data_IF_274663884695
#
_entry.id   IF_274663884695
#
_cell.length_a   1.000
_cell.length_b   1.000
_cell.length_c   1.000
_cell.angle_alpha   90.00
_cell.angle_beta   90.00
_cell.angle_gamma   90.00
#
_symmetry.space_group_name_H-M   'P 1'
#
loop_
_entity.id
_entity.type
_entity.pdbx_description
1 polymer ?
#
# COMPACT_ATOMS: atom_id res chain seq x y z
N UNK A 1 22.01 9.64 25.78
CA UNK A 1 21.84 10.55 24.66
C UNK A 1 20.87 9.65 23.56
N UNK A 2 19.75 9.57 23.69
CA UNK A 2 18.98 8.76 22.77
C UNK A 2 19.56 9.52 21.49
N UNK A 3 20.14 8.69 20.33
CA UNK A 3 20.50 8.99 19.00
C UNK A 3 19.37 9.09 18.27
N UNK A 4 18.92 10.29 17.62
CA UNK A 4 17.85 10.17 16.51
C UNK A 4 18.08 9.43 15.76
N UNK A 5 17.24 8.14 15.50
CA UNK A 5 17.73 7.37 14.41
C UNK A 5 18.22 7.80 13.16
N UNK A 6 19.06 7.55 12.37
CA UNK A 6 18.66 8.36 10.57
C UNK A 6 17.19 7.97 10.09
N UNK A 7 16.75 8.72 9.03
CA UNK A 7 15.54 8.98 8.33
C UNK A 7 16.22 9.21 7.22
N UNK A 8 15.18 7.90 6.57
CA UNK A 8 15.05 7.76 4.92
C UNK A 8 14.44 7.79 4.41
N UNK A 9 13.95 8.21 3.02
CA UNK A 9 12.72 8.26 1.86
C UNK A 9 13.27 7.77 0.72
N UNK A 10 11.81 6.84 0.44
CA UNK A 10 12.05 6.13 -0.80
C UNK A 10 10.11 6.31 -1.41
N UNK A 11 10.78 6.29 -2.63
CA UNK A 11 9.32 6.80 -3.42
C UNK A 11 9.82 5.42 -4.80
N UNK A 12 8.80 5.44 -5.52
CA UNK A 12 9.19 4.66 -6.78
C UNK A 12 7.70 5.21 -7.90
N UNK A 13 8.21 5.27 -9.07
CA UNK A 13 6.70 5.65 -10.01
C UNK A 13 7.86 5.13 -11.68
N UNK A 14 7.22 4.60 -12.26
CA UNK A 14 7.53 5.00 -13.57
C UNK A 14 7.79 6.09 -14.38
N UNK A 15 8.38 5.94 -15.59
CA UNK A 15 8.64 7.74 -16.50
C UNK A 15 7.65 8.31 -16.37
N UNK A 16 6.21 7.33 -16.73
CA UNK A 16 5.52 8.39 -17.30
C UNK A 16 4.86 8.99 -16.05
N UNK A 17 5.26 9.52 -14.91
CA UNK A 17 4.40 9.67 -13.55
C UNK A 17 5.96 10.76 -13.22
N UNK A 18 6.66 11.71 -14.16
CA UNK A 18 8.08 12.08 -13.44
C UNK A 18 7.30 12.95 -12.44
N UNK A 19 6.66 14.00 -13.58
CA UNK A 19 5.72 15.00 -12.39
C UNK A 19 5.51 15.03 -11.17
N UNK A 20 5.21 13.71 -10.86
CA UNK A 20 4.88 13.35 -9.68
C UNK A 20 6.02 12.70 -8.53
N UNK A 21 6.85 12.39 -9.00
CA UNK A 21 8.48 11.78 -9.31
C UNK A 21 9.21 13.17 -8.40
N UNK A 22 9.03 13.93 -9.10
CA UNK A 22 9.96 15.52 -8.87
C UNK A 22 9.43 16.10 -7.72
N UNK A 23 8.22 16.53 -8.00
CA UNK A 23 7.05 17.42 -6.87
C UNK A 23 7.29 16.06 -5.41
N UNK A 24 7.02 14.78 -4.74
CA UNK A 24 7.19 14.43 -4.07
C UNK A 24 9.23 14.36 -3.53
N UNK A 25 9.87 14.53 -4.67
CA UNK A 25 11.59 14.71 -4.01
C UNK A 25 11.71 16.42 -3.79
N UNK A 26 10.89 17.06 -4.14
CA UNK A 26 11.16 18.10 -3.64
C UNK A 26 10.27 18.34 -2.44
N UNK A 27 9.06 18.01 -2.45
CA UNK A 27 8.24 17.87 -0.96
C UNK A 27 9.23 17.10 -0.02
N UNK A 28 9.98 16.34 -0.30
CA UNK A 28 10.78 15.01 0.82
C UNK A 28 11.90 16.19 0.98
N UNK A 29 12.22 17.00 0.66
CA UNK A 29 13.27 17.81 0.74
C UNK A 29 13.14 18.97 1.80
N UNK A 30 12.20 19.90 1.29
CA UNK A 30 10.82 20.58 2.47
C UNK A 30 10.79 20.02 3.78
N UNK A 31 10.74 18.92 3.82
CA UNK A 31 10.36 18.11 4.65
C UNK A 31 11.70 18.50 6.18
N UNK A 32 12.36 18.56 5.55
CA UNK A 32 14.11 19.24 6.13
C UNK A 32 13.78 17.58 7.20
N UNK A 33 13.67 16.59 7.22
CA UNK A 33 14.52 15.52 8.42
C UNK A 33 14.86 14.68 7.55
N UNK A 34 14.89 13.78 6.36
CA UNK A 34 15.49 13.06 6.10
C UNK A 34 17.05 13.21 5.74
N UNK A 35 17.77 12.58 6.23
CA UNK A 35 18.99 12.21 6.17
C UNK A 35 19.38 12.48 4.26
N UNK A 36 18.56 10.98 4.09
CA UNK A 36 18.60 10.91 2.42
C UNK A 36 16.96 10.47 1.92
N UNK A 37 17.46 11.08 0.37
CA UNK A 37 16.08 10.61 -0.36
C UNK A 37 16.28 9.97 -1.52
N UNK A 38 15.57 8.96 -1.34
CA UNK A 38 15.68 8.07 -2.54
C UNK A 38 14.44 8.54 -3.82
N UNK A 39 14.14 8.91 -4.59
CA UNK A 39 12.90 8.74 -5.54
C UNK A 39 13.54 8.19 -6.84
N UNK A 40 13.06 7.01 -7.30
CA UNK A 40 13.42 6.03 -8.08
C UNK A 40 12.43 6.11 -9.14
N UNK A 41 12.69 5.54 -10.50
CA UNK A 41 12.20 5.11 -11.35
C UNK A 41 12.26 3.35 -12.09
N UNK A 42 11.93 3.14 -13.10
CA UNK A 42 12.27 2.10 -13.42
C UNK A 42 14.33 1.65 -14.00
N UNK A 43 14.64 2.67 -14.26
CA UNK A 43 16.09 2.72 -14.61
C UNK A 43 17.11 2.33 -13.22
N UNK A 44 16.13 2.32 -12.34
CA UNK A 44 16.88 2.44 -10.72
C UNK A 44 16.79 0.87 -10.52
N UNK A 45 16.10 -0.12 -11.47
CA UNK A 45 16.01 -1.46 -10.93
C UNK A 45 16.79 -2.30 -12.24
N UNK A 46 17.92 -2.98 -10.87
CA UNK A 46 19.10 -4.09 -11.53
C UNK A 46 18.22 -5.03 -13.10
N UNK A 47 19.20 -5.43 -13.43
CA UNK A 47 19.04 -6.23 -14.99
C UNK A 47 18.81 -7.71 -14.77
N UNK A 48 18.76 -7.93 -13.79
CA UNK A 48 18.20 -9.56 -13.00
C UNK A 48 16.43 -9.29 -12.80
N UNK A 49 16.62 -8.16 -12.13
CA UNK A 49 14.86 -8.01 -11.49
C UNK A 49 14.30 -7.86 -12.96
N UNK A 50 14.80 -6.58 -14.07
CA UNK A 50 13.92 -6.08 -15.22
C UNK A 50 14.20 -7.63 -16.13
N UNK A 51 14.72 -8.48 -16.10
CA UNK A 51 14.92 -9.95 -17.17
C UNK A 51 13.67 -10.59 -16.25
N UNK A 52 13.58 -10.82 -15.42
CA UNK A 52 12.55 -11.76 -14.33
C UNK A 52 11.27 -11.43 -14.76
N UNK A 53 10.95 -10.28 -14.60
CA UNK A 53 9.79 -9.08 -14.80
C UNK A 53 9.10 -8.37 -16.04
N UNK A 54 10.32 -9.18 -17.32
CA UNK A 54 9.83 -8.42 -18.39
C UNK A 54 8.89 -8.14 -19.21
N UNK A 55 7.94 -9.48 -19.18
CA UNK A 55 6.75 -9.59 -19.83
C UNK A 55 5.68 -8.22 -19.22
N UNK A 56 5.90 -8.15 -17.53
CA UNK A 56 4.97 -7.88 -16.74
C UNK A 56 4.97 -6.30 -16.78
N UNK A 57 6.42 -5.69 -16.40
CA UNK A 57 6.37 -4.50 -16.60
C UNK A 57 6.75 -3.75 -17.60
N UNK A 58 5.59 -3.68 -17.90
CA UNK A 58 5.51 -3.19 -19.39
C UNK A 58 4.47 -1.46 -19.54
N UNK A 59 5.03 -0.55 -19.66
CA UNK A 59 4.39 0.41 -20.12
C UNK A 59 2.82 0.29 -20.02
N UNK A 60 2.36 1.21 -19.15
CA UNK A 60 0.24 0.78 -19.12
C UNK A 60 0.15 -0.19 -18.61
N UNK A 61 0.70 -1.17 -18.25
CA UNK A 61 0.44 -2.12 -17.30
C UNK A 61 -0.12 -1.74 -15.97
N UNK A 62 -0.73 -2.39 -15.55
CA UNK A 62 -1.32 -1.98 -13.86
C UNK A 62 -0.44 -1.65 -12.59
N UNK A 63 -0.31 -0.40 -12.05
CA UNK A 63 0.47 -0.52 -11.42
C UNK A 63 2.49 -1.16 -12.25
N UNK A 64 2.61 -0.89 -13.55
CA UNK A 64 4.06 -0.88 -13.55
C UNK A 64 4.26 -2.89 -13.35
N UNK A 65 3.44 -3.61 -13.26
CA UNK A 65 3.60 -4.79 -13.26
C UNK A 65 3.06 -4.86 -11.80
N UNK A 66 2.07 -4.57 -11.54
CA UNK A 66 1.10 -5.11 -10.02
C UNK A 66 2.00 -4.71 -8.98
N UNK A 67 2.98 -3.45 -9.38
CA UNK A 67 3.27 -3.53 -7.62
C UNK A 67 4.56 -4.60 -7.64
N UNK A 68 4.63 -5.60 -8.24
CA UNK A 68 5.74 -6.55 -7.47
C UNK A 68 7.24 -6.00 -7.60
N UNK A 69 7.74 -4.51 -7.57
CA UNK A 69 8.68 -3.84 -7.46
C UNK A 69 9.49 -3.37 -6.31
N UNK A 70 7.84 -3.21 -5.51
CA UNK A 70 7.77 -2.11 -4.52
C UNK A 70 8.31 -3.04 -2.95
N UNK A 71 8.27 -4.25 -2.87
CA UNK A 71 8.94 -4.79 -1.28
C UNK A 71 10.71 -4.82 -2.18
N UNK A 72 10.86 -5.34 -3.55
CA UNK A 72 12.02 -5.36 -4.29
C UNK A 72 12.70 -4.33 -3.94
N UNK A 73 12.46 -2.96 -4.07
CA UNK A 73 13.17 -1.24 -3.98
C UNK A 73 13.18 -1.14 -2.68
N UNK A 74 12.47 -1.43 -2.08
CA UNK A 74 12.53 -1.19 -0.39
C UNK A 74 13.32 -2.11 0.34
N UNK A 75 13.56 -3.18 -0.11
CA UNK A 75 14.48 -4.46 0.47
C UNK A 75 15.92 -3.96 -0.05
N UNK A 76 15.96 -3.50 -1.32
CA UNK A 76 17.40 -3.46 -1.40
C UNK A 76 17.82 -1.32 -0.73
N UNK A 77 16.72 -0.77 -0.83
CA UNK A 77 17.86 0.13 0.04
C UNK A 77 17.69 -0.12 1.46
N UNK A 78 17.20 -1.19 2.21
CA UNK A 78 17.18 -1.36 3.57
C UNK A 78 18.44 -1.85 3.75
N UNK A 79 18.70 -2.94 3.01
CA UNK A 79 20.19 -3.53 2.90
C UNK A 79 21.30 -2.58 3.71
N UNK A 80 21.32 -1.54 2.57
CA UNK A 80 22.45 -0.41 2.20
C UNK A 80 22.39 0.26 3.91
N UNK A 81 21.13 0.60 4.44
CA UNK A 81 21.05 1.36 5.37
C UNK A 81 21.79 0.81 6.69
N UNK A 82 22.22 2.01 8.06
CA UNK A 82 22.35 1.41 8.98
C UNK A 82 21.76 0.21 9.94
N UNK A 83 21.82 -0.07 10.79
CA UNK A 83 21.30 -1.03 11.72
C UNK A 83 20.14 0.41 12.72
N UNK A 84 18.69 -0.39 13.09
CA UNK A 84 18.22 0.88 13.42
C UNK A 84 17.58 2.16 13.18
N UNK A 85 18.34 2.38 11.22
CA UNK A 85 17.66 3.74 10.44
C UNK A 85 16.20 3.13 9.75
N UNK A 86 15.32 4.31 10.17
CA UNK A 86 14.53 4.30 9.73
C UNK A 86 13.90 4.88 8.12
N UNK A 87 13.22 4.02 7.63
CA UNK A 87 12.81 4.16 5.91
C UNK A 87 11.12 4.43 5.93
N UNK A 88 10.88 5.69 6.02
CA UNK A 88 9.36 5.77 4.51
C UNK A 88 9.74 6.00 3.51
N UNK A 89 8.78 4.46 3.23
CA UNK A 89 7.91 4.18 1.67
C UNK A 89 6.63 5.31 1.70
N UNK A 90 6.92 6.09 0.55
CA UNK A 90 5.56 6.35 -0.06
C UNK A 90 5.20 6.47 -1.40
N UNK A 91 4.11 6.01 -1.94
CA UNK A 91 3.39 6.49 -2.93
C UNK A 91 3.75 7.50 -3.87
N UNK A 92 4.30 7.53 -5.21
CA UNK A 92 4.54 9.05 -5.68
C UNK A 92 3.30 9.89 -5.91
N UNK A 93 2.14 9.33 -6.04
CA UNK A 93 0.85 9.96 -5.22
C UNK A 93 0.49 10.27 -4.44
N UNK A 94 1.29 10.19 -3.28
CA UNK A 94 0.90 11.70 -1.65
C UNK A 94 1.91 12.59 -2.18
N UNK A 95 1.63 13.61 -1.17
CA UNK A 95 1.97 14.63 -1.44
C UNK A 95 2.31 14.59 0.34
N UNK A 96 3.71 15.22 0.56
CA UNK A 96 4.38 15.58 2.34
C UNK A 96 4.12 17.10 2.69
N UNK A 97 4.01 17.47 3.49
CA UNK A 97 3.40 18.70 4.25
C UNK A 97 4.55 18.72 5.48
N UNK A 98 4.94 19.83 5.10
CA UNK A 98 6.63 20.20 6.20
C UNK A 98 5.72 20.62 7.44
N UNK A 99 4.56 21.21 7.76
CA UNK A 99 3.91 21.39 9.14
C UNK A 99 3.50 20.37 9.46
N UNK A 100 3.07 18.92 9.32
CA UNK A 100 2.97 17.72 9.83
C UNK A 100 4.63 16.99 10.41
N UNK A 101 5.71 17.57 10.87
CA UNK A 101 6.69 17.09 11.32
C UNK A 101 7.06 16.41 12.37
N UNK A 102 6.27 17.65 13.41
CA UNK A 102 5.68 17.06 14.61
C UNK A 102 5.27 15.20 14.49
N UNK A 103 4.18 15.35 13.70
CA UNK A 103 3.26 13.99 13.53
C UNK A 103 4.35 12.90 12.96
N UNK A 104 5.00 13.68 12.11
CA UNK A 104 5.96 12.46 11.51
C UNK A 104 6.77 12.04 12.58
N UNK A 105 7.44 12.75 13.39
CA UNK A 105 8.23 12.14 14.11
C UNK A 105 7.63 10.78 15.52
N UNK A 106 5.92 11.47 15.62
CA UNK A 106 5.26 10.41 16.59
C UNK A 106 5.18 8.72 15.84
N UNK A 107 5.13 9.30 14.42
CA UNK A 107 5.13 7.81 13.65
C UNK A 107 6.62 7.03 13.68
N UNK A 108 7.65 8.03 13.62
CA UNK A 108 9.01 7.32 13.28
C UNK A 108 9.10 6.50 15.08
N UNK A 109 8.55 7.26 16.58
CA UNK A 109 9.01 6.58 17.49
C UNK A 109 8.11 5.16 17.33
N UNK A 110 6.52 5.38 16.83
CA UNK A 110 6.03 4.10 16.91
C UNK A 110 6.65 2.82 16.15
N UNK A 111 7.27 3.27 15.19
CA UNK A 111 8.02 2.27 14.10
C UNK A 111 9.20 1.92 15.60
N UNK A 112 10.05 3.06 15.87
CA UNK A 112 11.28 2.38 16.58
C UNK A 112 10.99 1.43 17.65
N UNK A 113 9.48 1.54 18.43
CA UNK A 113 9.28 0.64 19.50
C UNK A 113 8.38 -0.24 19.29
N UNK A 114 8.39 -1.04 17.79
CA UNK A 114 7.80 -2.06 17.16
C UNK A 114 8.80 -3.00 17.63
N UNK A 115 8.24 -4.06 17.66
CA UNK A 115 9.12 -5.67 17.55
C UNK A 115 9.35 -6.20 16.46
N UNK A 116 8.67 -5.43 16.00
CA UNK A 116 9.03 -5.98 14.12
C UNK A 116 9.56 -5.28 13.55
N UNK A 117 9.43 -3.66 13.98
CA UNK A 117 9.92 -2.53 13.25
C UNK A 117 9.12 -2.22 11.82
N UNK A 118 8.13 -2.49 11.39
CA UNK A 118 6.80 -2.29 9.92
C UNK A 118 5.57 -1.31 10.88
N UNK A 119 5.66 -0.70 10.35
CA UNK A 119 4.34 0.38 10.61
C UNK A 119 3.60 0.52 9.58
N UNK A 120 1.89 0.90 9.51
CA UNK A 120 1.32 1.17 8.75
C UNK A 120 -0.26 1.76 8.86
N UNK A 121 -0.25 2.20 7.97
CA UNK A 121 -2.39 2.49 8.32
C UNK A 121 -2.62 1.74 8.00
N UNK A 122 -4.45 1.53 8.41
CA UNK A 122 -5.52 1.25 7.68
C UNK A 122 -5.68 2.00 6.40
N UNK A 123 -6.39 1.13 5.37
CA UNK A 123 -6.85 1.74 4.46
C UNK A 123 -8.00 2.26 4.45
N UNK A 124 -8.66 3.91 4.13
CA UNK A 124 -9.73 4.31 4.40
C UNK A 124 -10.45 4.71 2.83
N UNK A 125 -11.39 4.54 2.78
CA UNK A 125 -12.27 5.48 1.76
C UNK A 125 -13.44 5.69 2.53
N UNK A 126 -14.41 6.75 1.93
CA UNK A 126 -15.50 7.65 2.67
C UNK A 126 -16.26 6.81 2.46
N UNK A 127 -16.45 6.27 1.10
CA UNK A 127 -17.92 5.66 0.36
C UNK A 127 -17.89 4.29 0.72
N UNK A 128 -16.81 3.90 1.15
CA UNK A 128 -16.76 1.73 1.68
C UNK A 128 -15.79 1.53 2.89
N UNK A 129 -16.32 0.40 3.14
CA UNK A 129 -15.32 -0.22 4.19
C UNK A 129 -14.44 -1.47 3.57
N UNK A 130 -13.01 -0.79 3.40
CA UNK A 130 -11.57 -1.90 2.91
C UNK A 130 -11.58 -3.22 4.02
N UNK A 131 -12.42 -3.92 3.72
CA UNK A 131 -12.40 -5.37 4.45
C UNK A 131 -11.70 -6.50 3.73
N UNK A 132 -11.05 -7.42 4.47
CA UNK A 132 -10.13 -8.35 3.52
C UNK A 132 -10.36 -9.16 2.96
N UNK A 133 -11.50 -9.68 2.79
CA UNK A 133 -12.67 -10.27 2.03
C UNK A 133 -13.25 -10.10 1.09
N UNK A 134 -12.96 -8.31 0.55
CA UNK A 134 -13.85 -7.63 -0.35
C UNK A 134 -12.91 -7.57 -1.02
N UNK A 135 -11.80 -7.36 -0.77
CA UNK A 135 -10.21 -6.63 -1.47
C UNK A 135 -9.29 -7.74 -1.36
N UNK A 136 -9.47 -8.88 -0.98
CA UNK A 136 -8.42 -9.69 -1.60
C UNK A 136 -9.11 -11.29 -1.58
N UNK A 137 -8.41 -11.70 -3.25
CA UNK A 137 -9.21 -12.62 -4.05
C UNK A 137 -8.98 -14.35 -3.27
N UNK A 138 -9.63 -15.32 -3.45
CA UNK A 138 -9.38 -16.63 -2.24
C UNK A 138 -8.25 -17.00 -2.50
N UNK A 139 -7.69 -17.10 -3.48
CA UNK A 139 -6.01 -17.95 -3.21
C UNK A 139 -5.06 -17.45 -2.39
N UNK A 140 -5.52 -15.98 -2.17
CA UNK A 140 -4.31 -15.55 -1.44
C UNK A 140 -5.02 -15.72 0.23
N UNK A 141 -5.89 -15.96 0.58
CA UNK A 141 -6.28 -16.23 1.66
C UNK A 141 -5.67 -17.98 2.25
N UNK A 142 -5.80 -18.57 0.99
CA UNK A 142 -5.36 -20.09 1.12
C UNK A 142 -4.17 -20.43 1.26
N UNK A 143 -3.10 -19.60 0.27
CA UNK A 143 -1.84 -19.58 0.19
C UNK A 143 -1.39 -19.08 1.91
N UNK A 144 -1.98 -18.53 2.72
CA UNK A 144 -1.39 -17.70 3.95
C UNK A 144 -2.21 -18.57 5.67
N UNK A 145 -3.11 -19.50 4.73
CA UNK A 145 -4.07 -20.91 5.17
C UNK A 145 -4.97 -19.89 6.86
N UNK A 146 -5.58 -19.15 6.23
CA UNK A 146 -6.12 -17.88 6.90
C UNK A 146 -7.54 -17.70 6.27
N UNK A 147 -8.13 -18.48 5.72
CA UNK A 147 -9.42 -18.40 5.19
C UNK A 147 -10.55 -18.47 6.23
N UNK A 148 -10.63 -19.84 7.13
CA UNK A 148 -11.51 -19.28 8.23
C UNK A 148 -11.31 -18.79 9.35
N UNK A 149 -9.98 -17.71 9.66
CA UNK A 149 -9.61 -16.12 10.59
C UNK A 149 -10.05 -14.94 9.94
N UNK A 150 -11.81 -15.39 10.87
CA UNK A 150 -12.39 -14.25 10.88
C UNK A 150 -11.93 -12.93 11.38
N UNK A 151 -10.34 -12.82 12.40
CA UNK A 151 -10.12 -11.63 12.63
C UNK A 151 -9.45 -11.24 11.56
N UNK A 152 -8.90 -12.33 10.52
CA UNK A 152 -8.33 -11.41 9.30
C UNK A 152 -9.37 -11.24 8.58
N UNK A 153 -10.31 -12.26 8.07
CA UNK A 153 -11.05 -11.93 6.38
C UNK A 153 -12.06 -10.90 6.41
N UNK A 154 -12.50 -10.61 8.38
CA UNK A 154 -13.74 -9.67 8.77
C UNK A 154 -13.15 -7.67 8.65
N UNK A 155 -11.79 -8.03 9.13
CA UNK A 155 -10.70 -6.94 9.32
C UNK A 155 -10.85 -5.44 7.96
N UNK A 156 -10.26 -4.74 8.38
CA UNK A 156 -10.27 -3.89 7.43
C UNK A 156 -8.81 -4.01 7.20
N UNK A 157 -8.04 -3.39 5.48
CA UNK A 157 -6.94 -3.71 5.17
C UNK A 157 -6.29 -2.36 5.28
N UNK A 158 -4.50 -3.21 5.58
CA UNK A 158 -4.02 -2.45 5.56
C UNK A 158 -2.94 -1.59 4.48
N UNK A 159 -3.15 -0.66 4.27
CA UNK A 159 -2.38 -0.26 2.95
C UNK A 159 -1.20 -0.07 2.92
N UNK A 160 -0.58 -0.09 1.54
CA UNK A 160 0.66 0.16 1.30
C UNK A 160 1.28 1.15 0.53
N UNK A 161 0.36 2.28 0.40
CA UNK A 161 0.85 3.84 -0.23
C UNK A 161 1.79 4.19 1.21
N UNK A 162 1.74 4.14 2.00
CA UNK A 162 2.57 4.82 3.21
C UNK A 162 2.99 3.48 4.12
N UNK A 163 4.43 3.41 4.25
CA UNK A 163 5.23 1.96 4.89
C UNK A 163 6.53 2.75 5.59
N UNK A 164 6.02 3.11 6.94
CA UNK A 164 7.35 3.02 7.91
C UNK A 164 8.03 1.54 8.19
N UNK A 165 9.55 1.67 8.32
CA UNK A 165 10.10 0.68 8.69
C UNK A 165 11.03 1.02 9.55
N UNK A 166 11.95 0.28 10.26
CA UNK A 166 13.26 0.25 11.23
C UNK A 166 13.82 -0.77 10.81
N UNK A 167 14.95 -0.26 10.01
CA UNK A 167 16.14 -1.61 10.08
C UNK A 167 16.16 -2.69 10.89
N UNK A 168 15.68 -3.98 11.22
CA UNK A 168 16.19 -4.64 11.96
C UNK A 168 15.92 -6.51 11.43
N UNK A 169 16.26 -7.22 12.38
CA UNK A 169 16.06 -8.67 11.83
C UNK A 169 14.95 -8.80 11.21
N UNK A 170 13.78 -8.47 12.37
CA UNK A 170 12.22 -9.23 11.89
C UNK A 170 11.41 -8.30 11.40
N UNK A 171 12.11 -6.80 10.56
CA UNK A 171 11.40 -6.18 9.41
C UNK A 171 12.43 -6.88 7.79
N UNK A 172 13.67 -7.22 8.11
CA UNK A 172 14.34 -7.54 7.20
C UNK A 172 13.65 -9.09 6.65
N UNK A 173 13.23 -9.65 7.10
CA UNK A 173 12.79 -10.75 7.16
C UNK A 173 11.32 -10.91 6.61
N UNK A 174 10.58 -10.18 7.14
CA UNK A 174 9.25 -9.45 6.73
C UNK A 174 9.48 -9.33 5.57
N UNK A 175 10.17 -8.21 5.00
CA UNK A 175 10.51 -7.62 3.85
C UNK A 175 11.07 -8.99 2.91
N UNK A 176 11.64 -9.34 3.01
CA UNK A 176 11.91 -10.48 2.22
C UNK A 176 10.54 -11.90 1.84
N UNK A 177 9.97 -11.98 2.73
CA UNK A 177 9.03 -13.23 2.58
C UNK A 177 8.24 -12.27 1.78
N UNK A 178 7.80 -11.00 1.95
CA UNK A 178 6.78 -10.28 1.31
C UNK A 178 6.74 -10.37 -0.49
N UNK A 179 8.42 -9.80 -0.56
CA UNK A 179 9.17 -9.60 -1.89
C UNK A 179 8.83 -10.62 -2.43
N UNK A 180 9.38 -12.38 -1.67
CA UNK A 180 9.37 -13.78 -2.24
C UNK A 180 8.09 -14.24 -2.92
N UNK A 181 7.02 -13.64 -2.54
CA UNK A 181 5.67 -14.56 -2.39
C UNK A 181 5.29 -14.63 -3.91
N UNK A 182 5.40 -12.83 -5.00
CA UNK A 182 5.09 -13.52 -6.12
C UNK A 182 6.19 -14.44 -7.00
N UNK A 183 7.64 -14.45 -6.24
CA UNK A 183 8.40 -15.27 -7.32
C UNK A 183 8.13 -17.13 -7.42
N UNK A 184 7.70 -17.39 -6.14
CA UNK A 184 6.79 -18.55 -5.72
C UNK A 184 5.08 -18.72 -6.49
N UNK A 185 4.70 -17.63 -6.91
CA UNK A 185 2.95 -17.32 -7.15
C UNK A 185 2.55 -16.11 -7.59
N UNK A 186 2.93 -15.64 -8.67
CA UNK A 186 2.75 -14.39 -8.47
C UNK A 186 1.15 -14.09 -9.47
N UNK A 187 0.40 -15.00 -9.38
CA UNK A 187 -1.18 -14.83 -10.05
C UNK A 187 -1.62 -14.57 -8.44
N UNK A 188 -1.17 -14.63 -7.52
CA UNK A 188 -1.76 -13.93 -5.54
C UNK A 188 -1.81 -12.33 -6.63
N UNK A 189 -1.05 -11.58 -7.14
CA UNK A 189 -1.43 -10.34 -7.10
C UNK A 189 -1.82 -9.76 -8.43
N UNK A 190 -1.74 -10.34 -9.44
CA UNK A 190 -2.14 -10.12 -10.93
C UNK A 190 -3.79 -10.02 -10.75
N UNK A 191 -4.26 -9.55 -12.33
CA UNK A 191 -5.94 -9.13 -11.90
C UNK A 191 -6.58 -10.94 -12.78
N UNK A 192 -5.50 -12.04 -12.66
CA UNK A 192 -6.12 -13.80 -13.12
C UNK A 192 -7.29 -13.93 -12.24
N UNK A 193 -8.01 -14.78 -12.86
CA UNK A 193 -9.26 -15.38 -11.88
C UNK A 193 -8.45 -16.00 -10.45
N UNK A 194 -8.93 -15.99 -9.25
CA UNK A 194 -8.86 -17.33 -8.27
C UNK A 194 -8.90 -18.04 -8.84
N UNK A 195 -8.07 -19.40 -8.46
CA UNK A 195 -8.92 -20.43 -8.88
C UNK A 195 -9.19 -21.27 -7.57
N UNK A 196 -9.46 -20.55 -6.23
CA UNK A 196 -9.78 -20.67 -5.42
C UNK A 196 -11.47 -20.06 -5.06
N UNK A 197 -12.65 -20.64 -4.10
CA UNK A 197 -13.42 -19.79 -4.56
C UNK A 197 -13.22 -18.46 -3.57
N UNK A 198 -13.87 -17.23 -4.19
CA UNK A 198 -13.65 -15.73 -3.59
C UNK A 198 -15.29 -16.04 -2.33
N UNK A 199 -14.84 -15.11 -1.74
CA UNK A 199 -15.94 -14.50 -0.68
C UNK A 199 -17.22 -14.20 -1.91
N UNK A 200 -18.25 -14.44 -1.21
CA UNK A 200 -19.29 -13.87 -1.52
C UNK A 200 -19.62 -12.18 -2.07
N UNK A 201 -18.96 -11.75 -1.05
CA UNK A 201 -19.09 -10.03 -0.94
C UNK A 201 -17.58 -9.55 -2.23
N UNK A 202 -16.97 -10.30 -2.75
CA UNK A 202 -15.76 -10.07 -3.05
C UNK A 202 -16.15 -9.04 -4.31
N UNK A 203 -15.03 -7.90 -4.19
CA UNK A 203 -14.86 -6.87 -5.38
C UNK A 203 -14.02 -6.67 -6.36
N UNK A 204 -12.88 -6.77 -5.59
CA UNK A 204 -11.77 -6.72 -6.48
C UNK A 204 -10.21 -7.21 -5.26
N UNK A 205 -9.69 -7.90 -6.32
CA UNK A 205 -7.83 -8.13 -5.65
C UNK A 205 -7.30 -6.86 -5.10
N UNK A 206 -6.79 -6.25 -4.10
CA UNK A 206 -5.68 -5.23 -4.22
C UNK A 206 -4.17 -5.47 -4.47
N UNK A 207 -3.76 -6.51 -4.96
CA UNK A 207 -2.25 -6.86 -5.39
C UNK A 207 -1.59 -7.18 -4.20
N UNK A 208 -0.28 -6.18 -4.65
CA UNK A 208 0.53 -6.65 -3.72
C UNK A 208 0.05 -5.38 -2.01
N UNK A 209 -0.83 -4.82 -2.25
CA UNK A 209 -1.54 -4.44 -0.90
C UNK A 209 -2.57 -5.73 0.02
N UNK A 210 -2.79 -6.81 -0.88
CA UNK A 210 -3.83 -7.77 -0.34
C UNK A 210 -2.84 -8.76 -0.02
N UNK A 211 -1.54 -9.10 -0.13
CA UNK A 211 -0.15 -9.69 0.77
C UNK A 211 0.10 -9.15 2.00
N UNK A 212 0.24 -7.71 1.42
CA UNK A 212 0.92 -6.80 2.82
C UNK A 212 0.08 -7.03 4.18
N UNK A 213 -0.98 -6.88 3.97
CA UNK A 213 -2.18 -6.57 4.70
C UNK A 213 -2.43 -7.82 5.56
N UNK A 214 -2.05 -8.95 5.15
CA UNK A 214 -2.25 -10.54 5.34
C UNK A 214 -0.82 -10.49 5.96
N UNK A 215 0.15 -10.33 5.96
CA UNK A 215 1.23 -10.54 6.54
C UNK A 215 1.30 -9.72 7.86
N UNK A 216 0.92 -8.85 7.61
CA UNK A 216 0.82 -7.71 8.63
C UNK A 216 0.31 -7.93 9.78
N UNK A 217 -1.20 -8.55 10.15
CA UNK A 217 -2.14 -9.44 10.99
C UNK A 217 -1.10 -10.52 11.44
N UNK A 218 -0.89 -11.55 10.20
CA UNK A 218 -0.27 -12.75 10.69
C UNK A 218 0.95 -12.50 11.79
N UNK A 219 1.67 -11.11 11.40
CA UNK A 219 3.07 -10.84 12.18
C UNK A 219 2.99 -9.92 13.54
N UNK A 220 1.16 -10.22 13.60
CA UNK A 220 0.31 -9.39 14.85
C UNK A 220 0.76 -7.77 14.91
N UNK A 221 0.94 -7.20 14.29
CA UNK A 221 1.52 -5.52 13.61
C UNK A 221 0.46 -4.48 13.99
N UNK A 222 0.42 -3.74 14.95
CA UNK A 222 -0.47 -2.77 15.73
C UNK A 222 -0.69 -1.72 14.50
N UNK A 223 -1.46 -1.34 13.53
CA UNK A 223 -1.41 0.02 12.91
C UNK A 223 -1.32 1.33 13.70
N UNK A 224 -0.93 2.03 12.39
CA UNK A 224 -0.97 3.53 13.16
C UNK A 224 -2.28 4.31 13.15
N UNK A 225 -2.72 5.31 13.57
CA UNK A 225 -4.20 6.13 13.54
C UNK A 225 -4.57 5.76 12.24
N UNK A 226 -6.01 5.26 11.91
CA UNK A 226 -6.80 5.87 10.92
C UNK A 226 -7.25 7.02 10.79
N UNK A 227 -7.34 7.29 9.43
CA UNK A 227 -7.84 8.94 8.48
C UNK A 227 -7.05 10.02 8.82
N UNK A 228 -5.54 9.59 9.08
CA UNK A 228 -4.78 10.83 9.14
C UNK A 228 -4.00 10.85 8.29
N UNK A 229 -4.24 10.25 6.72
CA UNK A 229 -3.30 9.96 5.38
C UNK A 229 -4.26 9.67 4.01
N UNK A 230 -5.62 9.44 4.50
CA UNK A 230 -6.70 9.37 3.52
C UNK A 230 -8.19 9.67 3.61
N UNK A 231 -8.43 10.71 3.71
CA UNK A 231 -9.38 11.93 4.00
C UNK A 231 -10.33 12.38 2.83
N UNK A 232 -11.58 12.53 2.49
CA UNK A 232 -12.42 13.45 1.61
C UNK A 232 -11.79 14.98 1.62
N UNK A 233 -11.54 15.89 2.64
CA UNK A 233 -10.63 16.86 2.30
C UNK A 233 -9.41 17.22 2.91
N UNK A 234 -8.64 17.41 2.36
CA UNK A 234 -7.12 17.71 3.06
C UNK A 234 -7.10 19.25 3.64
N UNK A 235 -8.39 20.65 3.31
CA UNK A 235 -7.59 21.95 3.95
C UNK A 235 -7.80 21.63 5.61
N UNK A 236 -7.90 21.05 6.22
CA UNK A 236 -7.97 20.72 7.81
C UNK A 236 -6.89 19.99 8.26
N UNK A 237 -6.20 19.32 7.57
CA UNK A 237 -4.92 18.31 7.70
C UNK A 237 -3.38 18.73 7.70
N UNK A 238 -3.43 20.13 8.54
CA UNK A 238 -2.16 20.87 8.32
C UNK A 238 -1.10 20.20 9.44
N UNK A 239 -1.65 19.38 10.37
CA UNK A 239 -1.43 18.73 10.89
C UNK A 239 -0.61 17.39 10.67
N UNK A 240 -0.99 16.66 9.80
CA UNK A 240 -0.48 15.43 8.94
C UNK A 240 0.76 15.40 8.16
N UNK A 241 1.50 14.65 8.27
CA UNK A 241 2.88 15.06 7.19
C UNK A 241 2.82 14.23 5.76
N UNK A 242 1.98 13.60 5.67
CA UNK A 242 1.71 12.84 4.32
C UNK A 242 -0.17 12.48 3.74
N UNK A 243 -0.09 12.66 2.76
CA UNK A 243 -1.70 13.33 2.53
C UNK A 243 -1.66 11.86 1.05
N UNK A 244 -2.94 11.17 1.02
CA UNK A 244 -3.32 10.11 -0.27
C UNK A 244 -3.83 11.00 -1.00
N UNK A 245 -3.30 12.23 -1.87
CA UNK A 245 -4.25 12.32 -2.44
C UNK A 245 -3.85 11.84 -4.36
N UNK A 246 -3.23 10.68 -4.56
CA UNK A 246 -3.97 10.02 -5.55
C UNK A 246 -3.33 11.00 -6.61
N UNK A 247 -2.14 11.97 -6.63
CA UNK A 247 -2.12 12.76 -7.62
C UNK A 247 -0.95 12.17 -8.50
N UNK A 248 -0.99 12.05 -9.77
CA UNK A 248 0.10 11.06 -10.52
C UNK A 248 0.62 12.27 -11.26
N UNK A 249 0.65 13.25 -11.35
CA UNK A 249 1.26 14.63 -11.68
C UNK A 249 0.87 15.03 -13.31
N UNK A 250 0.22 14.40 -13.81
CA UNK A 250 -0.91 14.15 -14.83
C UNK A 250 -1.83 14.94 -14.96
N UNK A 251 -2.31 15.68 -15.44
CA UNK A 251 -3.82 16.25 -15.64
C UNK A 251 -4.41 14.94 -16.65
N UNK A 252 -5.25 14.03 -16.38
CA UNK A 252 -5.39 13.02 -17.42
C UNK A 252 -6.97 14.31 -18.14
N UNK A 253 -6.59 14.61 -19.40
CA UNK A 253 -6.96 15.58 -19.61
C UNK A 253 -8.19 14.77 -21.06
N UNK A 254 -7.84 13.45 -20.90
CA UNK A 254 -8.68 12.31 -21.87
C UNK A 254 -10.15 12.44 -20.89
N UNK A 255 -11.17 13.43 -21.48
CA UNK A 255 -12.50 13.12 -21.22
C UNK A 255 -13.26 11.86 -21.08
N UNK A 256 -12.27 10.55 -22.03
CA UNK A 256 -12.89 9.11 -21.89
C UNK A 256 -12.29 8.32 -20.76
N UNK A 257 -10.35 8.99 -20.25
CA UNK A 257 -10.03 8.74 -19.22
C UNK A 257 -10.99 8.92 -18.05
N UNK A 258 -11.45 9.81 -17.78
CA UNK A 258 -12.50 10.21 -16.75
C UNK A 258 -13.45 9.40 -16.70
N UNK A 259 -14.18 9.47 -17.67
CA UNK A 259 -15.31 8.73 -17.29
C UNK A 259 -14.94 7.60 -17.41
N UNK A 260 -14.29 6.75 -17.73
CA UNK A 260 -13.93 4.66 -17.80
C UNK A 260 -13.98 5.38 -16.06
N UNK A 261 -13.02 6.02 -15.46
CA UNK A 261 -12.85 6.26 -13.89
C UNK A 261 -14.27 6.07 -12.93
N UNK A 262 -15.05 7.17 -13.68
CA UNK A 262 -16.23 7.44 -12.98
C UNK A 262 -17.06 6.42 -13.23
N UNK A 263 -17.19 5.72 -13.99
CA UNK A 263 -17.85 4.45 -14.38
C UNK A 263 -17.38 3.03 -13.56
N UNK A 264 -16.12 3.19 -13.83
CA UNK A 264 -15.67 1.85 -12.24
C UNK A 264 -16.26 2.67 -11.29
N UNK A 265 -16.05 3.37 -10.58
CA UNK A 265 -16.12 3.79 -9.15
C UNK A 265 -17.56 3.21 -9.26
N UNK A 266 -18.56 4.17 -9.76
CA UNK A 266 -19.95 3.79 -10.16
C UNK A 266 -19.90 1.76 -9.88
N UNK A 267 -19.74 1.82 -10.70
CA UNK A 267 -19.80 0.23 -10.91
C UNK A 267 -19.55 -0.64 -9.65
N UNK A 268 -18.45 -0.33 -8.84
CA UNK A 268 -17.89 -0.75 -7.69
C UNK A 268 -18.91 -0.57 -6.51
N UNK A 269 -19.53 1.10 -6.97
CA UNK A 269 -20.89 1.31 -5.57
C UNK A 269 -21.61 0.78 -5.64
N UNK A 270 -22.33 0.23 -7.25
CA UNK A 270 -23.17 -0.59 -7.21
C UNK A 270 -23.30 -2.09 -6.78
N UNK A 271 -22.18 -2.30 -7.67
CA UNK A 271 -21.92 -3.97 -6.58
C UNK A 271 -21.90 -3.93 -5.13
N UNK A 272 -21.20 -3.04 -4.28
CA UNK A 272 -21.41 -3.11 -2.90
C UNK A 272 -22.51 -2.84 -2.35
N UNK A 273 -23.65 -1.80 -3.30
CA UNK A 273 -24.80 -1.82 -2.78
C UNK A 273 -25.81 -3.08 -2.97
N UNK A 274 -25.64 -3.59 -3.97
CA UNK A 274 -25.83 -4.77 -4.28
C UNK A 274 -25.66 -5.82 -3.41
N UNK A 275 -24.54 -6.00 -2.91
CA UNK A 275 -24.10 -7.40 -2.18
C UNK A 275 -24.30 -6.64 -0.75
N UNK A 276 -24.78 -5.61 -0.03
CA UNK A 276 -25.38 -5.41 1.06
C UNK A 276 -26.93 -5.97 1.01
N UNK A 277 -28.12 -5.69 -0.13
CA UNK A 277 -29.19 -5.81 -0.12
C UNK A 277 -29.11 -7.47 0.11
N UNK A 278 -28.34 -7.57 -0.97
CA UNK A 278 -28.32 -9.42 -0.98
C UNK A 278 -28.45 -10.44 0.70
N UNK A 279 -27.23 -9.33 1.25
CA UNK A 279 -26.89 -9.86 2.60
C UNK A 279 -27.83 -9.52 3.90
N UNK A 280 -28.79 -8.22 3.62
CA UNK A 280 -29.99 -8.26 4.53
C UNK A 280 -31.19 -8.97 3.95
N UNK A 281 -31.15 -9.35 3.06
CA UNK A 281 -32.11 -10.48 2.68
C UNK A 281 -32.06 -12.12 3.31
N UNK A 282 -30.90 -12.37 2.63
CA UNK A 282 -30.31 -13.55 3.43
C UNK A 282 -30.64 -13.46 5.08
N UNK A 283 -30.26 -12.82 5.64
CA UNK A 283 -30.51 -12.56 7.06
C UNK A 283 -32.08 -12.48 7.86
N UNK A 284 -32.64 -11.95 6.75
CA UNK A 284 -34.37 -12.16 7.00
C UNK A 284 -34.61 -13.43 6.91
N UNK A 285 -34.29 -13.68 5.34
CA UNK A 285 -34.94 -15.58 5.18
C UNK A 285 -34.70 -16.40 6.53
N UNK A 286 -33.09 -16.07 7.42
CA UNK A 286 -32.56 -17.37 7.83
C UNK A 286 -33.46 -16.66 9.29
N UNK A 287 -33.50 -15.59 9.48
CA UNK A 287 -34.54 -15.43 10.89
C UNK A 287 -36.54 -15.80 10.45
N UNK A 288 -36.78 -17.14 9.25
CA UNK A 288 -38.01 -17.12 9.51
C UNK A 288 -37.84 -18.79 9.63
#
# INVERSE_FOLDING_TARGET
MSHCPKLYFISFADSRMSAATDRIREQARDMDVFDEIHVLNEDSLDDAFCQTWKEIMKYGSRGYGYWCWKPYVILRLMEKMPDNAVLLYCDAGCHLNPKGKKRLMDYVESVMSSSIGVKAFYTFFKQYDVIERRWTKGDVFDYFKCRDRKDITDSKQIATTQIFLRKCPSSMRFLREWNNIWYENFSLIDDSPSKSPNFPDFVENRHDQSIFSIMYKLYDIQPLPSGETDVADYSNMDEFPIWDVRDRGYKDTRFVARVKRWLKARKILLRIRYLRIKERIEKFLVKK
#
